data_IF_027065355971
#
_entry.id   IF_027065355971
#
_cell.length_a   1.000
_cell.length_b   1.000
_cell.length_c   1.000
_cell.angle_alpha   90.00
_cell.angle_beta   90.00
_cell.angle_gamma   90.00
#
_symmetry.space_group_name_H-M   'P 1'
#
loop_
_entity.id
_entity.type
_entity.pdbx_description
1 polymer ?
#
# COMPACT_ATOMS: atom_id res chain seq x y z
N UNK A 1 -14.40 -22.61 8.22
CA UNK A 1 -13.09 -21.55 7.72
C UNK A 1 -12.58 -21.95 6.23
N UNK A 2 -12.63 -21.22 5.57
CA UNK A 2 -12.17 -21.59 3.93
C UNK A 2 -10.66 -21.07 3.42
N UNK A 3 -10.15 -22.20 3.41
CA UNK A 3 -8.51 -22.21 2.98
C UNK A 3 -8.52 -20.78 2.19
N UNK A 4 -7.54 -20.13 2.45
CA UNK A 4 -7.15 -19.33 1.36
C UNK A 4 -6.10 -19.70 0.37
N UNK A 5 -6.30 -20.57 -0.33
CA UNK A 5 -5.46 -20.88 -1.84
C UNK A 5 -5.22 -19.55 -2.65
N UNK A 6 -4.20 -19.66 -2.60
CA UNK A 6 -3.62 -18.42 -4.06
C UNK A 6 -3.91 -19.82 -5.32
N UNK A 7 -4.79 -19.39 -6.13
CA UNK A 7 -4.95 -20.08 -7.27
C UNK A 7 -4.13 -19.53 -8.33
N UNK A 8 -3.25 -20.14 -9.17
CA UNK A 8 -1.68 -19.51 -10.27
C UNK A 8 -2.99 -19.60 -11.26
N UNK A 9 -3.72 -19.35 -12.09
CA UNK A 9 -4.40 -19.47 -13.14
C UNK A 9 -3.87 -19.26 -14.48
N UNK A 10 -4.04 -20.40 -15.55
CA UNK A 10 -2.88 -20.78 -16.55
C UNK A 10 -4.25 -20.07 -17.54
N UNK A 11 -3.92 -19.72 -18.84
CA UNK A 11 -4.92 -19.61 -20.31
C UNK A 11 -3.79 -20.96 -21.29
N UNK A 12 -5.45 -21.55 -21.47
CA UNK A 12 -4.50 -22.48 -22.40
C UNK A 12 -4.79 -21.83 -24.09
N UNK A 13 -4.06 -22.01 -24.61
CA UNK A 13 -4.43 -22.26 -26.26
C UNK A 13 -4.49 -20.40 -26.32
N UNK A 14 -3.81 -19.55 -25.95
CA UNK A 14 -3.90 -18.11 -25.90
C UNK A 14 -2.98 -17.38 -27.13
N UNK A 15 -4.07 -16.95 -28.52
CA UNK A 15 -3.57 -16.69 -29.39
C UNK A 15 -2.53 -15.64 -29.25
N UNK A 16 -1.64 -14.89 -29.96
CA UNK A 16 -0.74 -14.24 -30.29
C UNK A 16 -1.40 -12.78 -29.89
N UNK A 17 -2.30 -12.56 -30.57
CA UNK A 17 -2.96 -11.31 -30.36
C UNK A 17 -3.74 -10.94 -29.32
N UNK A 18 -4.32 -11.73 -28.30
CA UNK A 18 -4.92 -11.88 -27.41
C UNK A 18 -3.87 -11.92 -26.08
N UNK A 19 -2.65 -12.51 -26.41
CA UNK A 19 -1.71 -12.06 -25.57
C UNK A 19 -0.76 -10.61 -25.48
N UNK A 20 -0.57 -10.24 -26.67
CA UNK A 20 0.08 -9.09 -26.83
C UNK A 20 -1.11 -7.55 -26.42
N UNK A 21 -2.39 -8.03 -26.41
CA UNK A 21 -3.33 -7.39 -25.64
C UNK A 21 -3.30 -7.19 -24.57
N UNK A 22 -2.83 -8.28 -24.17
CA UNK A 22 -3.21 -8.72 -22.09
C UNK A 22 -1.91 -7.97 -21.56
N UNK A 23 -0.81 -8.31 -22.44
CA UNK A 23 0.42 -7.42 -22.20
C UNK A 23 0.28 -5.60 -22.09
N UNK A 24 -0.10 -5.44 -22.86
CA UNK A 24 -0.54 -3.94 -23.59
C UNK A 24 -1.30 -3.50 -22.48
N UNK A 25 -2.31 -4.04 -21.17
CA UNK A 25 -3.25 -3.87 -20.53
C UNK A 25 -2.15 -3.53 -19.15
N UNK A 26 -1.16 -4.99 -19.14
CA UNK A 26 -0.37 -5.26 -17.70
C UNK A 26 0.26 -3.71 -17.86
N UNK A 27 1.12 -3.12 -18.71
CA UNK A 27 1.85 -2.27 -19.28
C UNK A 27 1.03 -0.68 -18.55
N UNK A 28 0.09 -0.38 -19.15
CA UNK A 28 -0.85 0.33 -18.55
C UNK A 28 -1.30 0.56 -17.30
N UNK A 29 -1.73 -0.36 -16.84
CA UNK A 29 -1.82 -1.32 -15.02
C UNK A 29 -0.39 -0.99 -14.38
N UNK A 30 0.53 -0.88 -14.78
CA UNK A 30 1.73 -0.38 -14.19
C UNK A 30 2.13 0.87 -14.52
N UNK A 31 1.64 1.69 -15.13
CA UNK A 31 1.59 3.07 -14.49
C UNK A 31 0.56 4.03 -13.62
N UNK A 32 -0.71 2.75 -13.83
CA UNK A 32 -1.96 3.25 -12.27
C UNK A 32 -0.67 3.14 -11.19
N UNK A 33 -0.39 1.42 -11.03
CA UNK A 33 0.83 1.16 -9.51
C UNK A 33 2.02 2.02 -9.54
N UNK A 34 2.30 2.48 -10.62
CA UNK A 34 3.47 3.62 -10.61
C UNK A 34 3.15 4.79 -9.80
N UNK A 35 2.28 5.69 -10.49
CA UNK A 35 1.42 6.82 -10.08
C UNK A 35 0.56 6.50 -8.56
N UNK A 36 0.51 5.38 -8.03
CA UNK A 36 -0.41 4.89 -6.73
C UNK A 36 1.01 5.18 -5.62
N UNK A 37 1.99 4.36 -5.85
CA UNK A 37 3.59 4.44 -5.35
C UNK A 37 3.78 5.70 -4.97
N UNK A 38 3.96 6.76 -5.96
CA UNK A 38 4.17 7.72 -6.35
C UNK A 38 3.48 8.66 -5.03
N UNK A 39 2.59 8.96 -5.51
CA UNK A 39 1.34 9.30 -4.27
C UNK A 39 1.65 9.16 -2.71
N UNK A 40 1.75 7.64 -2.45
CA UNK A 40 1.41 6.93 -1.26
C UNK A 40 3.13 6.85 -0.47
N UNK A 41 4.13 7.29 -1.28
CA UNK A 41 5.47 7.03 -0.96
C UNK A 41 5.71 8.39 0.11
N UNK A 42 5.09 9.59 0.11
CA UNK A 42 5.52 9.81 0.99
C UNK A 42 5.03 9.88 2.39
N UNK A 43 4.69 10.59 3.31
CA UNK A 43 4.18 10.91 4.79
C UNK A 43 3.00 11.55 5.11
N UNK A 44 2.57 12.26 3.80
CA UNK A 44 0.95 12.67 3.96
C UNK A 44 -0.08 12.04 3.64
N UNK A 45 0.08 10.80 3.00
CA UNK A 45 -0.70 10.01 3.08
C UNK A 45 -1.05 8.63 4.11
N UNK A 46 -0.03 8.88 5.34
CA UNK A 46 0.10 7.98 6.27
C UNK A 46 -0.97 7.84 7.03
N UNK A 47 -1.49 8.57 7.27
CA UNK A 47 -2.81 8.57 8.06
C UNK A 47 -3.83 8.35 7.17
N UNK A 48 -4.06 8.20 5.96
CA UNK A 48 -5.15 7.92 5.16
C UNK A 48 -5.58 6.32 4.79
N UNK A 49 -6.50 5.98 5.05
CA UNK A 49 -7.01 4.92 4.14
C UNK A 49 -6.70 4.79 2.57
N UNK A 50 -6.93 3.45 2.43
CA UNK A 50 -6.57 3.11 0.54
C UNK A 50 -7.94 3.54 0.17
N UNK A 51 -9.61 3.80 0.91
CA UNK A 51 -10.35 4.38 0.56
C UNK A 51 -10.21 5.76 0.50
N UNK A 52 -10.15 6.73 1.14
CA UNK A 52 -9.65 7.98 1.01
C UNK A 52 -9.10 8.60 0.18
N UNK A 53 -8.00 7.77 0.00
CA UNK A 53 -6.48 7.62 -1.32
C UNK A 53 -7.24 7.91 -2.65
N UNK A 54 -7.96 6.47 -2.68
CA UNK A 54 -8.99 6.61 -3.54
C UNK A 54 -9.89 7.29 -4.34
N UNK A 55 -10.30 8.02 -3.41
CA UNK A 55 -11.98 8.98 -3.58
C UNK A 55 -11.36 10.28 -3.50
N UNK A 56 -10.15 10.27 -3.11
CA UNK A 56 -9.57 11.46 -3.58
C UNK A 56 -8.72 11.94 -4.90
N UNK A 57 -8.16 11.01 -5.06
CA UNK A 57 -7.78 10.59 -6.73
C UNK A 57 -8.86 10.17 -7.84
N UNK A 58 -9.85 10.11 -7.25
CA UNK A 58 -11.06 9.98 -8.42
C UNK A 58 -11.62 11.01 -8.82
N UNK A 59 -11.79 12.35 -7.27
CA UNK A 59 -12.07 12.99 -7.39
C UNK A 59 -11.20 14.34 -8.39
N UNK A 60 -9.99 14.15 -8.56
CA UNK A 60 -9.50 14.75 -9.02
C UNK A 60 -8.59 14.62 -10.54
N UNK A 61 -9.71 13.78 -11.22
CA UNK A 61 -9.96 12.73 -12.47
C UNK A 61 -8.68 12.06 -12.75
N UNK A 62 -8.85 10.89 -12.31
CA UNK A 62 -7.39 9.92 -12.57
C UNK A 62 -7.30 10.10 -14.28
N UNK A 63 -5.74 9.93 -14.31
CA UNK A 63 -5.56 9.56 -15.59
C UNK A 63 -5.16 8.14 -15.60
N UNK A 64 -6.26 6.94 -16.04
CA UNK A 64 -6.08 5.62 -16.43
C UNK A 64 -5.05 4.97 -17.08
N UNK A 65 -4.09 6.15 -18.01
CA UNK A 65 -3.17 5.45 -18.91
C UNK A 65 -3.67 4.94 -20.38
N UNK A 66 -5.09 5.03 -20.25
CA UNK A 66 -5.82 3.90 -21.47
C UNK A 66 -6.28 3.01 -21.24
N UNK A 67 -6.69 2.86 -19.95
CA UNK A 67 -7.11 1.40 -19.21
C UNK A 67 -9.12 1.68 -19.06
N UNK A 68 -9.72 1.10 -19.50
CA UNK A 68 -11.08 1.28 -18.83
C UNK A 68 -11.14 1.20 -17.68
N UNK A 69 -11.95 2.38 -17.12
CA UNK A 69 -12.03 2.82 -15.89
C UNK A 69 -12.26 2.14 -14.92
N UNK A 70 -13.29 0.93 -15.24
CA UNK A 70 -13.04 -0.19 -14.43
C UNK A 70 -12.03 -1.07 -14.08
N UNK A 71 -11.33 -1.66 -14.89
CA UNK A 71 -9.89 -1.95 -15.20
C UNK A 71 -9.13 -0.99 -14.43
N UNK A 72 -8.81 0.31 -14.43
CA UNK A 72 -7.97 1.23 -13.57
C UNK A 72 -8.28 1.42 -12.37
N UNK A 73 -9.82 1.29 -11.66
CA UNK A 73 -10.34 1.01 -10.47
C UNK A 73 -9.76 0.15 -9.54
N UNK A 74 -9.98 -1.26 -10.39
CA UNK A 74 -9.22 -2.56 -9.52
C UNK A 74 -8.06 -2.64 -9.51
N UNK A 75 -6.90 -2.15 -10.04
CA UNK A 75 -5.42 -2.24 -10.46
C UNK A 75 -5.39 -0.95 -9.36
N UNK A 76 -5.85 0.15 -9.21
CA UNK A 76 -5.62 0.96 -7.90
C UNK A 76 -5.92 0.95 -7.09
N UNK A 77 -7.07 -0.19 -6.92
CA UNK A 77 -7.69 -0.87 -4.99
C UNK A 77 -6.90 -1.70 -4.78
N UNK A 78 -6.09 -2.39 -6.18
CA UNK A 78 -4.74 -3.40 -5.20
C UNK A 78 -3.45 -3.07 -5.21
N UNK A 79 -3.33 -1.70 -6.14
CA UNK A 79 -2.06 -1.33 -5.70
C UNK A 79 -1.89 -0.74 -4.28
N UNK A 80 -2.81 -0.06 -3.98
CA UNK A 80 -3.14 0.93 -2.30
C UNK A 80 -3.42 -0.44 -1.30
N UNK A 81 -3.92 -1.79 -1.98
CA UNK A 81 -3.56 -2.97 -0.75
C UNK A 81 -1.98 -3.41 -0.15
N UNK A 82 -1.41 -3.30 -1.78
CA UNK A 82 0.13 -3.57 -2.00
C UNK A 82 0.79 -2.48 -0.87
N UNK A 83 0.65 -1.70 -1.38
CA UNK A 83 0.93 0.22 -0.15
C UNK A 83 0.59 -0.71 1.33
N UNK A 84 -0.41 -0.35 1.57
CA UNK A 84 -0.83 -1.00 3.00
C UNK A 84 -0.40 -2.22 3.79
N UNK A 85 0.06 -3.06 3.16
CA UNK A 85 0.42 -4.58 3.13
C UNK A 85 2.17 -4.14 3.11
N UNK A 86 2.82 -3.17 2.45
CA UNK A 86 3.98 -3.19 2.73
C UNK A 86 4.40 -2.39 3.85
N UNK A 87 3.56 -1.15 4.47
CA UNK A 87 3.22 -0.15 5.50
C UNK A 87 3.26 -1.55 6.70
N UNK A 88 2.47 -2.04 6.68
CA UNK A 88 2.20 -2.70 7.78
C UNK A 88 3.44 -3.52 8.24
N UNK A 89 3.97 -4.30 6.75
CA UNK A 89 5.43 -4.95 7.32
C UNK A 89 6.60 -4.22 7.95
N UNK A 90 6.41 -3.02 7.35
CA UNK A 90 7.66 -2.09 7.91
C UNK A 90 7.39 -1.70 9.69
N UNK A 91 6.11 -1.70 10.25
CA UNK A 91 6.09 -2.04 11.34
C UNK A 91 6.32 -3.04 12.18
N UNK A 92 6.48 -4.13 11.61
CA UNK A 92 7.01 -5.34 12.29
C UNK A 92 8.18 -4.76 12.99
N UNK A 93 9.10 -4.13 12.46
CA UNK A 93 10.69 -4.18 12.96
C UNK A 93 10.32 -2.65 13.80
N UNK A 94 9.60 -2.04 13.42
CA UNK A 94 9.18 -0.59 14.51
C UNK A 94 8.71 -1.21 15.55
N UNK A 95 7.61 -2.58 15.87
CA UNK A 95 7.34 -2.63 17.14
C UNK A 95 8.55 -3.01 18.27
N UNK A 96 9.74 -4.05 17.39
CA UNK A 96 11.17 -4.48 17.98
C UNK A 96 11.65 -2.98 18.39
N UNK A 97 11.67 -2.22 17.75
CA UNK A 97 12.38 -0.93 18.14
C UNK A 97 11.60 -0.30 19.84
N UNK A 98 10.34 0.05 19.31
CA UNK A 98 9.54 0.57 20.50
C UNK A 98 9.70 -0.51 22.07
N UNK A 99 9.65 -1.85 21.52
CA UNK A 99 9.95 -2.93 22.72
C UNK A 99 11.60 -2.37 23.47
N UNK A 100 12.30 -2.17 22.70
CA UNK A 100 13.98 -1.83 22.91
C UNK A 100 13.78 -0.76 23.87
N UNK A 101 13.25 0.60 23.34
CA UNK A 101 13.45 1.62 23.86
C UNK A 101 12.60 1.79 24.80
N UNK A 102 11.50 1.29 24.97
CA UNK A 102 10.20 1.37 26.13
C UNK A 102 10.89 0.12 27.56
N UNK A 103 11.69 0.15 27.30
CA UNK A 103 11.93 -1.61 29.15
C UNK A 103 12.05 -1.00 30.02
N UNK A 104 10.90 -1.57 31.11
CA UNK A 104 10.78 -0.91 32.07
C UNK A 104 9.91 0.32 31.90
N UNK A 105 9.31 0.89 30.86
CA UNK A 105 8.00 1.98 30.79
C UNK A 105 6.68 1.18 29.90
N UNK A 106 5.94 0.43 30.72
CA UNK A 106 5.04 0.28 30.00
C UNK A 106 3.64 0.93 29.76
N UNK A 107 3.52 2.33 30.23
CA UNK A 107 2.93 3.24 29.84
C UNK A 107 3.72 4.40 28.32
N UNK A 108 4.56 4.42 28.15
CA UNK A 108 5.41 4.63 26.80
C UNK A 108 5.34 3.80 26.03
N UNK A 109 5.11 2.67 26.03
CA UNK A 109 5.43 1.45 25.03
C UNK A 109 3.45 1.76 24.71
N UNK A 110 2.67 1.40 25.50
CA UNK A 110 1.12 1.59 25.17
C UNK A 110 0.63 2.83 24.15
N UNK A 111 1.35 4.05 24.67
CA UNK A 111 1.13 4.90 23.89
C UNK A 111 1.75 4.93 22.25
N UNK A 112 3.07 4.23 22.46
CA UNK A 112 3.46 4.30 21.05
C UNK A 112 3.11 3.37 20.09
N UNK A 113 2.45 2.35 20.23
CA UNK A 113 1.96 1.31 19.97
C UNK A 113 0.19 1.35 19.71
N UNK A 114 0.09 2.79 20.12
CA UNK A 114 -1.45 3.22 19.83
C UNK A 114 -1.59 3.98 18.92
N UNK A 115 -0.38 4.92 18.91
CA UNK A 115 -0.08 6.05 17.80
C UNK A 115 0.24 5.14 16.67
N UNK A 116 0.93 3.71 16.41
CA UNK A 116 1.61 2.99 15.06
C UNK A 116 0.34 2.23 14.78
N UNK A 117 -0.72 1.58 15.27
CA UNK A 117 -1.62 1.37 15.20
C UNK A 117 -2.77 2.48 14.24
N UNK A 118 -3.18 3.08 14.83
CA UNK A 118 -3.42 4.51 14.36
C UNK A 118 -3.26 5.26 13.16
N UNK A 119 -2.02 4.85 12.55
CA UNK A 119 -1.27 5.58 11.56
C UNK A 119 -0.22 6.40 11.31
N UNK A 120 -0.74 6.91 12.95
CA UNK A 120 -0.52 8.22 13.60
C UNK A 120 1.30 8.28 14.18
N UNK A 121 1.46 7.88 13.68
CA UNK A 121 3.29 7.50 13.67
C UNK A 121 4.21 9.03 13.26
N UNK A 122 3.63 9.65 12.56
CA UNK A 122 3.91 11.61 12.17
C UNK A 122 4.13 11.98 13.37
N UNK A 123 3.63 11.65 14.24
CA UNK A 123 3.00 12.63 15.80
C UNK A 123 4.38 12.71 16.70
N UNK A 124 4.78 11.67 16.89
CA UNK A 124 5.58 11.20 17.50
C UNK A 124 7.45 11.23 17.07
N UNK A 125 7.89 11.83 17.53
CA UNK A 125 9.89 12.10 16.29
C UNK A 125 10.05 10.39 16.49
N UNK A 126 10.48 10.12 17.61
CA UNK A 126 10.89 8.53 17.61
C UNK A 126 10.30 7.72 16.17
N UNK A 127 8.97 7.47 16.31
CA UNK A 127 7.65 6.76 15.46
C UNK A 127 8.29 7.17 14.27
N UNK A 128 8.27 8.87 13.95
CA UNK A 128 8.56 9.19 12.46
C UNK A 128 9.63 8.67 11.98
N UNK A 129 11.07 8.94 12.48
CA UNK A 129 12.44 8.02 12.49
C UNK A 129 12.35 6.64 12.48
N UNK A 130 11.73 5.99 13.04
CA UNK A 130 11.76 4.71 12.63
C UNK A 130 10.85 4.03 11.61
N UNK A 131 9.55 4.64 11.33
CA UNK A 131 9.20 4.49 10.28
C UNK A 131 9.84 4.63 9.24
N UNK A 132 10.04 6.13 8.51
CA UNK A 132 10.99 6.66 7.78
C UNK A 132 12.58 5.61 7.04
N UNK A 133 13.15 5.16 8.32
CA UNK A 133 13.47 4.03 8.05
C UNK A 133 13.76 2.41 7.36
N UNK A 134 12.38 2.32 8.10
CA UNK A 134 11.81 1.09 7.33
C UNK A 134 10.81 1.14 5.97
N UNK A 135 10.02 1.82 6.29
CA UNK A 135 9.24 2.25 5.17
C UNK A 135 9.98 3.08 3.92
N UNK A 136 10.38 2.07 2.89
CA UNK A 136 10.96 2.77 1.49
C UNK A 136 9.98 2.63 0.59
N UNK A 137 8.79 3.53 0.35
CA UNK A 137 8.50 3.58 -1.02
C UNK A 137 9.10 3.99 -1.25
#
# INVERSE_FOLDING_TARGET
MAEKVTRILHSQGLNRAKYDRLAGLAERAGGVRADAWCRCRGVSTAAQSPYEIRDAWMAEGCAWHGLPARLGKATLADALGDIEAAREAAKVSVRKAIRHRTRGDDAERQSLYGLLKQNRWTEDPFLHRQMRKQWRG
#
